data_IF_648378240261
#
_entry.id   IF_648378240261
#
_cell.length_a   1.000
_cell.length_b   1.000
_cell.length_c   1.000
_cell.angle_alpha   90.00
_cell.angle_beta   90.00
_cell.angle_gamma   90.00
#
_symmetry.space_group_name_H-M   'P 1'
#
loop_
_entity.id
_entity.type
_entity.pdbx_description
1 polymer ?
2 non-polymer ?
3 non-polymer ?
4 water ?
#
# COMPACT_ATOMS: atom_id res chain seq x y z
N UNK A 3 1.22 28.37 -21.29
CA UNK A 3 -0.27 28.28 -21.37
C UNK A 3 -0.88 29.16 -22.50
N UNK A 4 -2.11 28.88 -22.92
CA UNK A 4 -2.98 27.85 -22.30
C UNK A 4 -2.55 26.43 -22.62
N UNK A 5 -2.55 25.61 -21.57
CA UNK A 5 -2.13 24.23 -21.65
C UNK A 5 -3.22 23.40 -22.30
N UNK A 6 -2.81 22.50 -23.18
CA UNK A 6 -3.70 21.47 -23.69
C UNK A 6 -3.71 20.32 -22.68
N UNK A 7 -4.58 19.34 -22.89
CA UNK A 7 -4.55 18.15 -22.05
C UNK A 7 -3.41 17.17 -22.43
N UNK A 8 -2.89 17.28 -23.65
CA UNK A 8 -1.76 16.44 -24.07
C UNK A 8 -0.50 16.80 -23.27
N UNK A 9 -0.53 17.98 -22.66
CA UNK A 9 0.60 18.45 -21.88
C UNK A 9 0.66 17.78 -20.50
N UNK A 10 -0.46 17.16 -20.07
CA UNK A 10 -0.57 16.48 -18.77
C UNK A 10 -0.35 14.97 -18.82
N UNK A 11 -0.34 14.39 -20.02
CA UNK A 11 -0.12 12.94 -20.19
C UNK A 11 1.28 12.51 -19.79
N UNK A 12 1.43 11.21 -19.51
CA UNK A 12 2.71 10.62 -19.18
C UNK A 12 2.76 10.18 -17.73
N UNK A 13 3.96 9.91 -17.24
CA UNK A 13 4.13 9.45 -15.87
C UNK A 13 4.68 10.58 -15.03
N UNK A 14 4.04 10.80 -13.90
CA UNK A 14 4.43 11.85 -12.95
C UNK A 14 4.81 11.24 -11.60
N UNK A 15 5.92 11.69 -11.03
CA UNK A 15 6.42 11.09 -9.79
C UNK A 15 6.43 12.08 -8.62
N UNK A 16 5.84 11.67 -7.50
CA UNK A 16 5.66 12.53 -6.34
C UNK A 16 7.00 13.00 -5.75
N UNK A 17 7.10 14.30 -5.51
CA UNK A 17 8.33 14.94 -4.99
C UNK A 17 8.10 15.85 -3.77
N UNK A 18 6.85 16.19 -3.50
CA UNK A 18 6.51 17.05 -2.39
C UNK A 18 5.06 16.80 -2.04
N UNK A 19 4.77 16.70 -0.74
CA UNK A 19 3.39 16.68 -0.27
C UNK A 19 3.20 17.57 0.96
N UNK A 20 2.08 18.26 1.03
CA UNK A 20 1.72 19.06 2.20
C UNK A 20 0.22 18.88 2.55
N UNK A 21 -0.06 18.38 3.76
CA UNK A 21 -1.43 18.38 4.29
C UNK A 21 -2.19 17.14 3.89
N UNK A 22 -1.51 16.21 3.25
CA UNK A 22 -2.13 14.96 2.82
C UNK A 22 -2.73 14.17 3.98
N UNK A 23 -2.04 14.11 5.12
CA UNK A 23 -2.56 13.40 6.28
C UNK A 23 -3.85 14.00 6.77
N UNK A 24 -3.90 15.33 6.83
CA UNK A 24 -5.10 16.05 7.18
C UNK A 24 -6.19 15.75 6.17
N UNK A 25 -5.87 15.82 4.87
CA UNK A 25 -6.84 15.52 3.83
C UNK A 25 -7.46 14.13 3.98
N UNK A 26 -6.64 13.11 4.21
CA UNK A 26 -7.16 11.78 4.41
C UNK A 26 -8.07 11.72 5.65
N UNK A 27 -7.70 12.45 6.70
CA UNK A 27 -8.51 12.46 7.91
C UNK A 27 -9.91 12.97 7.62
N UNK A 28 -10.00 14.08 6.89
CA UNK A 28 -11.31 14.65 6.54
C UNK A 28 -12.16 13.74 5.63
N UNK A 29 -11.56 12.91 4.81
CA UNK A 29 -12.32 11.87 4.13
C UNK A 29 -12.85 10.80 5.08
N UNK A 30 -12.17 10.61 6.21
CA UNK A 30 -12.52 9.54 7.16
C UNK A 30 -11.61 8.31 7.15
N UNK A 31 -10.42 8.44 6.54
CA UNK A 31 -9.39 7.38 6.50
C UNK A 31 -8.80 7.08 7.89
N UNK A 32 -8.82 5.80 8.26
CA UNK A 32 -8.27 5.34 9.54
C UNK A 32 -6.76 5.48 9.62
N UNK A 33 -6.25 5.53 10.84
CA UNK A 33 -4.82 5.81 11.06
C UNK A 33 -3.87 4.89 10.26
N UNK A 34 -4.10 3.58 10.33
CA UNK A 34 -3.21 2.62 9.69
C UNK A 34 -3.05 2.92 8.21
N UNK A 35 -4.17 2.89 7.50
CA UNK A 35 -4.22 3.23 6.08
C UNK A 35 -3.64 4.61 5.80
N UNK A 36 -3.85 5.55 6.71
CA UNK A 36 -3.26 6.88 6.57
C UNK A 36 -1.74 6.82 6.51
N UNK A 37 -1.13 6.07 7.43
CA UNK A 37 0.33 5.99 7.48
C UNK A 37 0.89 5.30 6.26
N UNK A 38 0.14 4.33 5.75
CA UNK A 38 0.46 3.64 4.49
C UNK A 38 0.43 4.65 3.36
N UNK A 39 -0.59 5.50 3.33
CA UNK A 39 -0.73 6.49 2.28
C UNK A 39 0.45 7.45 2.23
N UNK A 40 1.03 7.75 3.39
CA UNK A 40 2.05 8.80 3.48
C UNK A 40 3.46 8.26 3.27
N UNK A 41 3.60 6.94 3.22
CA UNK A 41 4.90 6.29 3.13
C UNK A 41 5.13 5.83 1.71
N UNK A 42 4.17 6.11 0.83
CA UNK A 42 4.22 5.62 -0.54
C UNK A 42 4.62 6.72 -1.50
N UNK A 43 5.62 6.44 -2.33
CA UNK A 43 5.96 7.35 -3.42
C UNK A 43 5.21 6.85 -4.65
N UNK A 44 3.92 7.27 -4.79
CA UNK A 44 3.07 6.85 -5.88
C UNK A 44 3.48 7.52 -7.18
N UNK A 45 3.42 6.77 -8.28
CA UNK A 45 3.50 7.35 -9.62
C UNK A 45 2.10 7.51 -10.13
N UNK A 46 1.84 8.65 -10.73
CA UNK A 46 0.54 8.94 -11.30
C UNK A 46 0.65 8.85 -12.82
N UNK A 47 -0.18 8.05 -13.47
CA UNK A 47 -0.15 7.97 -14.95
C UNK A 47 -1.46 8.48 -15.58
N UNK A 48 -1.35 9.47 -16.46
CA UNK A 48 -2.52 10.09 -17.04
C UNK A 48 -2.42 9.88 -18.53
N UNK A 49 -3.53 9.53 -19.17
CA UNK A 49 -3.62 9.50 -20.64
C UNK A 49 -4.97 10.05 -21.12
N UNK A 50 -4.99 10.82 -22.19
CA UNK A 50 -6.26 11.35 -22.68
C UNK A 50 -6.42 11.18 -24.19
N UNK A 51 -7.37 10.33 -24.58
CA UNK A 51 -7.66 10.07 -25.99
C UNK A 51 -8.92 10.83 -26.35
N UNK A 52 -8.72 12.07 -26.81
CA UNK A 52 -9.83 12.98 -27.10
C UNK A 52 -10.53 13.42 -25.84
N UNK A 53 -11.76 12.97 -25.65
CA UNK A 53 -12.45 13.22 -24.39
C UNK A 53 -12.25 12.07 -23.35
N UNK A 54 -11.67 10.95 -23.78
CA UNK A 54 -11.51 9.78 -22.91
C UNK A 54 -10.26 9.82 -22.01
N UNK A 55 -10.49 9.86 -20.70
CA UNK A 55 -9.43 10.11 -19.71
C UNK A 55 -9.21 8.99 -18.66
N UNK A 56 -7.96 8.58 -18.52
CA UNK A 56 -7.61 7.47 -17.65
C UNK A 56 -6.55 7.95 -16.66
N UNK A 57 -6.67 7.59 -15.38
CA UNK A 57 -5.67 7.93 -14.38
C UNK A 57 -5.30 6.71 -13.56
N UNK A 58 -4.02 6.36 -13.55
CA UNK A 58 -3.57 5.15 -12.91
C UNK A 58 -2.56 5.57 -11.87
N UNK A 59 -2.51 4.82 -10.77
CA UNK A 59 -1.50 4.99 -9.75
C UNK A 59 -0.65 3.72 -9.66
N UNK A 60 0.61 3.91 -9.28
CA UNK A 60 1.58 2.85 -9.20
C UNK A 60 2.57 3.27 -8.10
N UNK A 61 2.34 2.73 -6.90
CA UNK A 61 3.15 2.99 -5.72
C UNK A 61 3.86 1.73 -5.26
N UNK A 62 5.18 1.82 -5.15
CA UNK A 62 5.96 0.79 -4.46
C UNK A 62 6.13 1.17 -2.97
N UNK A 63 6.01 0.19 -2.08
CA UNK A 63 5.99 0.43 -0.63
C UNK A 63 7.16 -0.28 0.08
N UNK A 64 8.41 0.11 -0.24
CA UNK A 64 9.61 -0.54 0.36
C UNK A 64 9.69 -0.26 1.86
N UNK A 65 9.68 -1.32 2.67
CA UNK A 65 9.55 -1.16 4.12
C UNK A 65 10.31 -2.22 4.92
N UNK A 66 10.90 -1.81 6.02
CA UNK A 66 11.53 -2.75 6.91
C UNK A 66 10.49 -3.20 7.94
N UNK A 67 10.13 -4.48 7.92
CA UNK A 67 9.17 -4.99 8.89
C UNK A 67 9.79 -4.77 10.26
N UNK A 68 10.93 -5.44 10.49
CA UNK A 68 11.68 -5.39 11.75
C UNK A 68 13.15 -5.81 11.61
N UNK A 69 14.00 -5.27 12.48
CA UNK A 69 15.31 -5.86 12.76
C UNK A 69 15.42 -6.33 14.19
N UNK A 70 15.95 -7.52 14.39
CA UNK A 70 16.04 -8.08 15.72
C UNK A 70 17.15 -9.08 15.88
N UNK A 71 17.57 -9.25 17.12
CA UNK A 71 18.42 -10.36 17.53
C UNK A 71 17.51 -11.57 17.75
N UNK A 72 17.91 -12.71 17.21
CA UNK A 72 17.19 -13.94 17.46
C UNK A 72 17.13 -14.20 18.96
N UNK A 73 15.98 -14.67 19.46
CA UNK A 73 15.82 -14.95 20.88
C UNK A 73 15.63 -13.74 21.79
N UNK A 74 15.86 -12.55 21.26
CA UNK A 74 15.62 -11.31 22.00
C UNK A 74 14.24 -10.75 21.70
N UNK A 75 13.40 -10.69 22.74
CA UNK A 75 12.10 -10.01 22.67
C UNK A 75 12.25 -8.54 22.29
N UNK A 76 11.33 -8.03 21.47
CA UNK A 76 11.31 -6.61 21.09
C UNK A 76 9.90 -6.08 20.77
N UNK A 77 9.78 -4.76 20.59
CA UNK A 77 8.51 -4.14 20.15
C UNK A 77 8.45 -3.97 18.63
N UNK A 78 7.51 -4.67 18.02
CA UNK A 78 7.31 -4.59 16.57
C UNK A 78 6.23 -3.58 16.19
N UNK A 79 6.48 -2.84 15.13
CA UNK A 79 5.44 -2.03 14.50
C UNK A 79 5.09 -2.70 13.17
N UNK A 80 3.84 -3.16 13.07
CA UNK A 80 3.36 -3.92 11.91
C UNK A 80 2.71 -3.04 10.86
N UNK A 81 2.61 -3.59 9.65
CA UNK A 81 1.93 -2.96 8.52
C UNK A 81 0.48 -2.53 8.80
N UNK A 82 -0.21 -3.26 9.68
CA UNK A 82 -1.61 -2.96 9.95
C UNK A 82 -1.73 -2.02 11.13
N UNK A 83 -0.60 -1.78 11.80
CA UNK A 83 -0.48 -0.70 12.79
C UNK A 83 -0.60 -1.14 14.23
N UNK A 84 -0.34 -2.41 14.49
CA UNK A 84 -0.27 -2.93 15.84
C UNK A 84 1.11 -2.68 16.44
N UNK A 85 1.14 -2.47 17.76
CA UNK A 85 2.39 -2.43 18.51
C UNK A 85 2.52 -3.71 19.35
N UNK A 86 3.23 -4.69 18.81
CA UNK A 86 3.27 -6.01 19.43
C UNK A 86 4.55 -6.25 20.21
N UNK A 87 4.52 -7.28 21.05
CA UNK A 87 5.70 -7.80 21.75
C UNK A 87 6.19 -9.08 21.03
N UNK A 88 7.22 -8.93 20.20
CA UNK A 88 7.65 -9.99 19.31
C UNK A 88 8.98 -10.62 19.71
N UNK A 89 9.04 -11.94 19.63
CA UNK A 89 10.31 -12.65 19.71
C UNK A 89 10.41 -13.65 18.56
N UNK A 90 11.57 -13.66 17.89
CA UNK A 90 11.90 -14.59 16.81
C UNK A 90 12.91 -15.65 17.24
N UNK A 91 12.67 -16.88 16.83
CA UNK A 91 13.62 -17.95 17.09
C UNK A 91 13.81 -18.77 15.83
N UNK A 92 15.04 -19.22 15.59
CA UNK A 92 15.24 -20.25 14.57
C UNK A 92 15.21 -21.61 15.28
N UNK A 93 14.09 -22.32 15.15
CA UNK A 93 13.89 -23.57 15.85
C UNK A 93 13.62 -24.67 14.85
N UNK A 94 14.38 -25.75 14.97
CA UNK A 94 14.22 -26.94 14.14
C UNK A 94 14.07 -26.63 12.65
N UNK A 95 14.93 -25.77 12.13
CA UNK A 95 14.96 -25.50 10.69
C UNK A 95 13.94 -24.50 10.17
N UNK A 96 13.19 -23.91 11.10
CA UNK A 96 12.12 -23.00 10.79
C UNK A 96 12.33 -21.72 11.54
N UNK A 97 11.94 -20.62 10.92
CA UNK A 97 11.99 -19.29 11.53
C UNK A 97 10.64 -18.92 12.15
N UNK A 98 10.55 -19.06 13.47
CA UNK A 98 9.31 -18.79 14.21
C UNK A 98 9.29 -17.33 14.70
N UNK A 99 8.13 -16.69 14.61
CA UNK A 99 7.95 -15.33 15.10
C UNK A 99 6.65 -15.26 15.89
N UNK A 100 6.78 -14.92 17.17
CA UNK A 100 5.65 -14.93 18.07
C UNK A 100 5.29 -13.51 18.48
N UNK A 101 4.04 -13.14 18.20
CA UNK A 101 3.54 -11.80 18.48
C UNK A 101 2.50 -11.80 19.60
N UNK A 102 2.73 -10.95 20.60
CA UNK A 102 1.80 -10.73 21.70
C UNK A 102 1.44 -9.25 21.73
N UNK A 103 0.14 -8.94 21.76
CA UNK A 103 -0.35 -7.56 21.93
C UNK A 103 -1.76 -7.63 22.51
N UNK A 104 -2.16 -6.60 23.26
CA UNK A 104 -3.53 -6.47 23.82
C UNK A 104 -4.08 -7.77 24.44
N UNK A 105 -3.18 -8.66 24.87
CA UNK A 105 -3.54 -10.00 25.33
C UNK A 105 -3.91 -11.02 24.23
N UNK A 106 -3.94 -10.57 22.97
CA UNK A 106 -4.17 -11.44 21.83
C UNK A 106 -2.81 -12.05 21.49
N UNK A 107 -2.74 -12.89 20.46
CA UNK A 107 -1.52 -13.66 20.15
C UNK A 107 -1.50 -14.23 18.72
N UNK A 108 -0.34 -14.22 18.08
CA UNK A 108 -0.18 -14.77 16.73
C UNK A 108 1.22 -15.30 16.54
N UNK A 109 1.32 -16.38 15.77
CA UNK A 109 2.61 -16.99 15.44
C UNK A 109 2.76 -17.06 13.93
N UNK A 110 3.96 -16.72 13.46
CA UNK A 110 4.24 -16.79 12.03
C UNK A 110 5.47 -17.64 11.83
N UNK A 111 5.28 -18.74 11.10
CA UNK A 111 6.33 -19.69 10.81
C UNK A 111 6.82 -19.56 9.36
N UNK A 112 8.15 -19.66 9.17
CA UNK A 112 8.75 -19.63 7.84
C UNK A 112 9.72 -20.77 7.65
N UNK A 113 9.38 -21.68 6.73
CA UNK A 113 10.13 -22.92 6.46
C UNK A 113 10.50 -22.97 4.99
N UNK A 114 11.51 -23.77 4.68
CA UNK A 114 11.89 -24.07 3.31
C UNK A 114 11.34 -25.43 2.96
N UNK A 115 10.54 -25.50 1.92
CA UNK A 115 9.88 -26.74 1.50
C UNK A 115 9.94 -26.86 -0.04
N UNK A 116 10.90 -27.65 -0.52
CA UNK A 116 11.15 -27.86 -1.94
C UNK A 116 11.66 -26.63 -2.70
N UNK A 117 12.53 -25.86 -2.05
CA UNK A 117 13.04 -24.63 -2.65
C UNK A 117 12.11 -23.45 -2.57
N UNK A 118 10.90 -23.66 -2.03
CA UNK A 118 9.92 -22.61 -1.85
C UNK A 118 9.90 -22.13 -0.41
N UNK A 119 9.46 -20.90 -0.19
CA UNK A 119 9.34 -20.36 1.17
C UNK A 119 7.90 -20.48 1.56
N UNK A 120 7.60 -21.46 2.42
CA UNK A 120 6.24 -21.67 2.93
C UNK A 120 6.08 -20.87 4.22
N UNK A 121 5.15 -19.93 4.20
CA UNK A 121 4.90 -19.07 5.34
C UNK A 121 3.55 -19.42 5.97
N UNK A 122 3.52 -19.62 7.28
CA UNK A 122 2.28 -20.05 7.94
C UNK A 122 1.94 -19.17 9.13
N UNK A 123 0.69 -18.73 9.16
CA UNK A 123 0.25 -17.81 10.18
C UNK A 123 -0.90 -18.47 10.92
N UNK A 124 -1.08 -18.07 12.18
CA UNK A 124 -1.98 -18.73 13.11
C UNK A 124 -2.46 -17.65 14.06
N UNK A 125 -3.76 -17.39 14.10
CA UNK A 125 -4.34 -16.67 15.21
C UNK A 125 -5.59 -17.39 15.66
N UNK A 126 -5.69 -17.62 16.96
CA UNK A 126 -6.83 -18.29 17.54
C UNK A 126 -7.12 -19.52 16.68
N UNK A 127 -8.23 -19.50 15.97
CA UNK A 127 -8.61 -20.62 15.11
C UNK A 127 -8.36 -20.40 13.62
N UNK A 128 -7.77 -19.25 13.27
CA UNK A 128 -7.64 -18.84 11.87
C UNK A 128 -6.22 -19.04 11.42
N UNK A 129 -6.03 -19.79 10.33
CA UNK A 129 -4.71 -20.10 9.83
C UNK A 129 -4.60 -19.51 8.43
N UNK A 130 -3.44 -19.66 7.80
CA UNK A 130 -3.14 -19.00 6.54
C UNK A 130 -1.79 -19.47 5.98
N UNK A 131 -1.73 -19.83 4.69
CA UNK A 131 -0.45 -20.24 4.08
C UNK A 131 -0.11 -19.42 2.87
N UNK A 132 1.15 -18.99 2.79
CA UNK A 132 1.64 -18.24 1.65
C UNK A 132 2.91 -18.89 1.10
N UNK A 133 2.93 -19.15 -0.20
CA UNK A 133 4.12 -19.74 -0.82
C UNK A 133 4.90 -18.67 -1.57
N UNK A 134 6.21 -18.62 -1.35
CA UNK A 134 7.05 -17.68 -2.07
C UNK A 134 8.04 -18.41 -2.93
N UNK A 135 8.44 -17.81 -4.04
CA UNK A 135 9.54 -18.31 -4.83
C UNK A 135 10.74 -17.37 -4.82
N UNK A 136 11.94 -17.95 -4.69
CA UNK A 136 13.19 -17.18 -4.74
C UNK A 136 13.38 -16.39 -6.04
N UNK A 137 13.76 -15.13 -5.88
CA UNK A 137 14.20 -14.28 -6.97
C UNK A 137 15.73 -14.20 -6.94
N UNK B 3 21.07 -33.25 6.81
CA UNK B 3 21.14 -31.77 6.68
C UNK B 3 19.73 -31.18 6.54
N UNK B 4 19.26 -30.50 7.59
CA UNK B 4 18.01 -29.73 7.56
C UNK B 4 18.30 -28.25 7.36
N UNK B 5 17.25 -27.45 7.12
CA UNK B 5 17.40 -26.04 6.74
C UNK B 5 18.30 -25.24 7.70
N UNK B 6 19.10 -24.34 7.13
CA UNK B 6 19.85 -23.32 7.87
C UNK B 6 19.08 -22.00 7.78
N UNK B 7 19.41 -21.05 8.64
CA UNK B 7 18.82 -19.72 8.52
C UNK B 7 19.34 -19.04 7.26
N UNK B 8 20.63 -19.23 6.97
CA UNK B 8 21.21 -18.68 5.77
C UNK B 8 20.65 -19.35 4.52
N UNK B 9 19.92 -20.46 4.69
CA UNK B 9 19.21 -21.06 3.57
C UNK B 9 17.94 -20.29 3.23
N UNK B 10 17.45 -19.52 4.20
CA UNK B 10 16.25 -18.69 4.06
C UNK B 10 16.55 -17.27 3.56
N UNK B 11 17.84 -16.95 3.39
CA UNK B 11 18.25 -15.61 2.98
C UNK B 11 17.92 -15.33 1.53
N UNK B 12 17.41 -14.13 1.25
CA UNK B 12 17.26 -13.64 -0.13
C UNK B 12 15.96 -12.94 -0.48
N UNK B 13 15.67 -12.86 -1.78
CA UNK B 13 14.39 -12.30 -2.23
C UNK B 13 13.35 -13.38 -2.57
N UNK B 14 12.25 -13.39 -1.84
CA UNK B 14 11.17 -14.35 -2.04
C UNK B 14 9.92 -13.62 -2.49
N UNK B 15 9.28 -14.18 -3.51
CA UNK B 15 8.20 -13.47 -4.17
C UNK B 15 6.96 -14.35 -4.16
N UNK B 16 5.86 -13.76 -3.67
CA UNK B 16 4.59 -14.47 -3.45
C UNK B 16 4.05 -15.08 -4.73
N UNK B 17 3.62 -16.34 -4.67
CA UNK B 17 3.07 -17.05 -5.84
C UNK B 17 1.71 -17.74 -5.57
N UNK B 18 1.35 -17.85 -4.29
CA UNK B 18 0.14 -18.55 -3.86
C UNK B 18 -0.24 -18.17 -2.44
N UNK B 19 -1.53 -18.20 -2.13
CA UNK B 19 -2.04 -17.77 -0.85
C UNK B 19 -3.39 -18.44 -0.48
N UNK B 20 -3.44 -19.19 0.61
CA UNK B 20 -4.72 -19.63 1.16
C UNK B 20 -5.02 -18.94 2.52
N UNK B 21 -6.22 -18.36 2.63
CA UNK B 21 -6.77 -17.84 3.87
C UNK B 21 -6.19 -16.54 4.42
N UNK B 22 -5.53 -15.77 3.56
CA UNK B 22 -4.88 -14.56 4.03
C UNK B 22 -5.84 -13.44 4.37
N UNK B 23 -6.98 -13.40 3.67
CA UNK B 23 -7.98 -12.38 3.95
C UNK B 23 -8.61 -12.57 5.33
N UNK B 24 -9.00 -13.81 5.64
CA UNK B 24 -9.58 -14.15 6.92
C UNK B 24 -8.57 -13.84 8.01
N UNK B 25 -7.30 -14.12 7.75
CA UNK B 25 -6.27 -13.87 8.76
C UNK B 25 -6.20 -12.39 9.07
N UNK B 26 -6.11 -11.56 8.05
CA UNK B 26 -6.11 -10.12 8.28
C UNK B 26 -7.34 -9.71 9.06
N UNK B 27 -8.47 -10.34 8.76
CA UNK B 27 -9.74 -10.05 9.46
C UNK B 27 -9.68 -10.34 10.97
N UNK B 28 -9.13 -11.50 11.34
CA UNK B 28 -8.94 -11.91 12.74
C UNK B 28 -8.03 -10.95 13.53
N UNK B 29 -6.92 -10.51 12.92
CA UNK B 29 -6.08 -9.44 13.48
C UNK B 29 -6.78 -8.11 13.72
N UNK B 30 -7.93 -7.89 13.08
CA UNK B 30 -8.65 -6.62 13.17
C UNK B 30 -8.42 -5.64 12.02
N UNK B 31 -7.91 -6.11 10.90
CA UNK B 31 -7.67 -5.23 9.77
C UNK B 31 -8.99 -4.80 9.14
N UNK B 32 -9.10 -3.51 8.89
CA UNK B 32 -10.28 -2.94 8.26
C UNK B 32 -10.48 -3.41 6.83
N UNK B 33 -11.73 -3.38 6.40
CA UNK B 33 -12.11 -3.82 5.07
C UNK B 33 -11.24 -3.23 3.95
N UNK B 34 -11.06 -1.91 3.96
CA UNK B 34 -10.33 -1.21 2.89
C UNK B 34 -8.88 -1.68 2.72
N UNK B 35 -8.20 -1.92 3.84
CA UNK B 35 -6.79 -2.25 3.85
C UNK B 35 -6.56 -3.75 3.60
N UNK B 36 -7.53 -4.56 4.00
CA UNK B 36 -7.59 -5.95 3.56
C UNK B 36 -7.54 -6.03 2.02
N UNK B 37 -8.47 -5.36 1.34
CA UNK B 37 -8.55 -5.41 -0.13
C UNK B 37 -7.18 -5.19 -0.76
N UNK B 38 -6.45 -4.22 -0.23
CA UNK B 38 -5.12 -3.92 -0.72
C UNK B 38 -4.14 -5.02 -0.40
N UNK B 39 -4.21 -5.53 0.84
CA UNK B 39 -3.36 -6.63 1.26
C UNK B 39 -3.44 -7.84 0.35
N UNK B 40 -4.61 -8.06 -0.23
CA UNK B 40 -4.80 -9.16 -1.17
C UNK B 40 -4.44 -8.77 -2.61
N UNK B 41 -4.50 -7.47 -2.94
CA UNK B 41 -4.21 -6.98 -4.30
C UNK B 41 -2.72 -6.83 -4.57
N UNK B 42 -1.95 -6.74 -3.49
CA UNK B 42 -0.51 -6.61 -3.57
C UNK B 42 0.12 -7.98 -3.77
N UNK B 43 1.26 -8.03 -4.46
CA UNK B 43 2.06 -9.24 -4.52
C UNK B 43 3.44 -8.89 -4.02
N UNK B 44 3.64 -8.98 -2.70
CA UNK B 44 4.88 -8.60 -2.04
C UNK B 44 6.08 -9.42 -2.48
N UNK B 45 7.26 -8.81 -2.37
CA UNK B 45 8.50 -9.55 -2.30
C UNK B 45 8.86 -9.58 -0.82
N UNK B 46 9.40 -10.71 -0.36
CA UNK B 46 9.85 -10.80 1.02
C UNK B 46 11.35 -10.90 1.05
N UNK B 47 11.99 -9.98 1.76
CA UNK B 47 13.44 -9.95 1.80
C UNK B 47 13.93 -10.28 3.19
N UNK B 48 14.75 -11.34 3.24
CA UNK B 48 15.23 -11.92 4.49
C UNK B 48 16.75 -11.95 4.50
N UNK B 49 17.34 -11.29 5.51
CA UNK B 49 18.80 -11.26 5.74
C UNK B 49 19.09 -11.67 7.18
N UNK B 50 20.18 -12.42 7.39
CA UNK B 50 20.52 -12.88 8.74
C UNK B 50 22.00 -13.03 9.03
N UNK B 51 22.59 -11.96 9.56
CA UNK B 51 24.01 -11.93 9.99
C UNK B 51 24.21 -12.76 11.26
N UNK B 52 24.26 -14.09 11.09
CA UNK B 52 24.30 -15.03 12.21
C UNK B 52 23.04 -14.99 13.07
N UNK B 53 23.02 -14.07 14.03
CA UNK B 53 21.90 -13.94 14.98
C UNK B 53 21.05 -12.68 14.73
N UNK B 54 21.55 -11.76 13.93
CA UNK B 54 20.84 -10.53 13.60
C UNK B 54 19.97 -10.70 12.35
N UNK B 55 18.65 -10.66 12.55
CA UNK B 55 17.69 -10.95 11.50
C UNK B 55 16.83 -9.72 11.15
N UNK B 56 16.68 -9.49 9.85
CA UNK B 56 15.89 -8.39 9.36
C UNK B 56 14.99 -8.94 8.28
N UNK B 57 13.69 -8.67 8.37
CA UNK B 57 12.80 -8.99 7.28
C UNK B 57 12.30 -7.69 6.65
N UNK B 58 12.51 -7.57 5.34
CA UNK B 58 12.03 -6.43 4.60
C UNK B 58 10.86 -6.88 3.75
N UNK B 59 10.07 -5.91 3.30
CA UNK B 59 8.92 -6.17 2.43
C UNK B 59 8.94 -5.13 1.33
N UNK B 60 8.40 -5.50 0.18
CA UNK B 60 8.45 -4.64 -0.99
C UNK B 60 7.37 -5.13 -1.93
N UNK B 61 6.40 -4.26 -2.19
CA UNK B 61 5.24 -4.58 -3.01
C UNK B 61 4.87 -3.38 -3.85
N UNK B 62 4.64 -3.59 -5.14
CA UNK B 62 4.21 -2.53 -6.02
C UNK B 62 2.72 -2.72 -6.26
N UNK B 63 1.97 -1.63 -6.22
CA UNK B 63 0.52 -1.71 -6.40
C UNK B 63 0.10 -0.83 -7.58
N UNK B 64 -0.17 -1.47 -8.72
CA UNK B 64 -0.76 -0.83 -9.92
C UNK B 64 -2.29 -0.88 -9.85
N UNK B 65 -2.93 0.30 -9.83
CA UNK B 65 -4.37 0.35 -9.77
C UNK B 65 -4.89 1.54 -10.57
N UNK B 66 -5.72 1.25 -11.57
CA UNK B 66 -6.41 2.27 -12.37
C UNK B 66 -7.42 3.02 -11.52
N UNK B 67 -7.04 4.20 -11.01
CA UNK B 67 -7.92 5.02 -10.18
C UNK B 67 -9.33 5.23 -10.80
N UNK B 68 -9.37 5.57 -12.08
CA UNK B 68 -10.63 5.66 -12.80
C UNK B 68 -10.40 5.85 -14.29
N UNK B 69 -11.51 5.89 -15.02
CA UNK B 69 -11.47 5.93 -16.47
C UNK B 69 -12.80 6.44 -16.99
N UNK B 70 -12.77 7.54 -17.74
CA UNK B 70 -13.98 8.30 -18.02
C UNK B 70 -13.96 9.09 -19.34
N UNK B 71 -15.09 9.69 -19.67
CA UNK B 71 -15.05 10.78 -20.64
C UNK B 71 -15.35 12.11 -19.93
N UNK B 72 -14.54 13.11 -20.28
CA UNK B 72 -14.68 14.45 -19.76
C UNK B 72 -16.08 15.07 -19.92
N UNK B 73 -16.58 15.55 -18.80
CA UNK B 73 -17.87 16.20 -18.72
C UNK B 73 -19.00 15.27 -18.35
N UNK B 74 -18.68 13.98 -18.21
CA UNK B 74 -19.73 12.96 -18.10
C UNK B 74 -19.61 12.10 -16.84
N UNK B 75 -20.61 12.22 -15.96
CA UNK B 75 -20.66 11.60 -14.61
C UNK B 75 -20.53 10.10 -14.61
N UNK B 76 -19.68 9.58 -13.71
CA UNK B 76 -19.54 8.13 -13.54
C UNK B 76 -19.48 7.75 -12.04
N UNK B 77 -19.58 6.47 -11.72
CA UNK B 77 -19.35 6.06 -10.33
C UNK B 77 -17.87 5.71 -10.17
N UNK B 78 -17.20 6.42 -9.28
CA UNK B 78 -15.77 6.16 -9.02
C UNK B 78 -15.61 5.29 -7.80
N UNK B 79 -14.73 4.29 -7.89
CA UNK B 79 -14.29 3.54 -6.70
C UNK B 79 -12.91 4.04 -6.28
N UNK B 80 -12.85 4.78 -5.15
CA UNK B 80 -11.59 5.34 -4.64
C UNK B 80 -10.76 4.36 -3.82
N UNK B 81 -9.47 4.67 -3.66
CA UNK B 81 -8.50 3.81 -2.95
C UNK B 81 -8.87 3.57 -1.50
N UNK B 82 -9.46 4.57 -0.86
CA UNK B 82 -9.79 4.46 0.56
C UNK B 82 -11.18 3.80 0.78
N UNK B 83 -11.87 3.49 -0.32
CA UNK B 83 -13.06 2.66 -0.26
C UNK B 83 -14.39 3.32 -0.54
N UNK B 84 -14.38 4.61 -0.88
CA UNK B 84 -15.64 5.30 -1.22
C UNK B 84 -16.16 4.86 -2.58
N UNK B 85 -17.46 5.09 -2.78
CA UNK B 85 -18.07 5.03 -4.08
C UNK B 85 -18.61 6.41 -4.31
N UNK B 86 -18.06 7.13 -5.26
CA UNK B 86 -18.45 8.53 -5.47
C UNK B 86 -19.03 8.74 -6.86
N UNK B 87 -19.88 9.75 -6.96
CA UNK B 87 -20.26 10.27 -8.26
C UNK B 87 -19.19 11.26 -8.60
N UNK B 88 -18.52 11.04 -9.72
CA UNK B 88 -17.38 11.87 -10.08
C UNK B 88 -17.63 12.37 -11.48
N UNK B 89 -17.11 13.57 -11.76
CA UNK B 89 -17.04 14.11 -13.11
C UNK B 89 -15.66 14.75 -13.25
N UNK B 90 -15.09 14.73 -14.45
CA UNK B 90 -13.83 15.39 -14.73
C UNK B 90 -13.95 16.30 -15.90
N UNK B 91 -13.69 17.57 -15.67
CA UNK B 91 -13.68 18.59 -16.70
C UNK B 91 -12.26 19.11 -16.83
N UNK B 92 -11.88 19.43 -18.06
CA UNK B 92 -10.64 20.15 -18.35
C UNK B 92 -11.05 21.57 -18.65
N UNK B 93 -10.74 22.49 -17.73
CA UNK B 93 -11.18 23.87 -17.79
C UNK B 93 -10.01 24.84 -17.62
N UNK B 94 -9.81 25.70 -18.62
CA UNK B 94 -8.83 26.78 -18.52
C UNK B 94 -7.43 26.25 -18.16
N UNK B 95 -7.00 25.22 -18.89
CA UNK B 95 -5.70 24.59 -18.73
C UNK B 95 -5.58 23.66 -17.54
N UNK B 96 -6.65 23.52 -16.76
CA UNK B 96 -6.62 22.69 -15.53
C UNK B 96 -7.61 21.55 -15.60
N UNK B 97 -7.15 20.39 -15.15
CA UNK B 97 -8.00 19.22 -14.96
C UNK B 97 -8.67 19.28 -13.60
N UNK B 98 -9.98 19.29 -13.61
CA UNK B 98 -10.75 19.39 -12.37
C UNK B 98 -11.52 18.11 -12.21
N UNK B 99 -11.40 17.47 -11.05
CA UNK B 99 -12.16 16.28 -10.76
C UNK B 99 -13.00 16.59 -9.53
N UNK B 100 -14.31 16.35 -9.62
CA UNK B 100 -15.25 16.65 -8.55
C UNK B 100 -15.96 15.40 -8.10
N UNK B 101 -16.01 15.18 -6.80
CA UNK B 101 -16.54 13.95 -6.22
C UNK B 101 -17.71 14.25 -5.28
N UNK B 102 -18.78 13.47 -5.41
CA UNK B 102 -19.98 13.62 -4.59
C UNK B 102 -20.33 12.27 -3.97
N UNK B 103 -20.51 12.24 -2.66
CA UNK B 103 -20.98 11.03 -2.00
C UNK B 103 -21.54 11.41 -0.62
N UNK B 104 -22.60 10.73 -0.18
CA UNK B 104 -23.24 10.98 1.12
C UNK B 104 -23.36 12.45 1.48
N UNK B 105 -23.78 13.29 0.54
CA UNK B 105 -23.96 14.70 0.85
C UNK B 105 -22.67 15.41 1.25
N UNK B 106 -21.54 14.76 1.03
CA UNK B 106 -20.20 15.32 1.17
C UNK B 106 -19.66 15.51 -0.25
N UNK B 107 -18.53 16.22 -0.39
CA UNK B 107 -17.87 16.43 -1.69
C UNK B 107 -16.37 16.78 -1.63
N UNK B 108 -15.66 16.51 -2.72
CA UNK B 108 -14.26 16.88 -2.78
C UNK B 108 -13.87 17.24 -4.20
N UNK B 109 -12.89 18.13 -4.34
CA UNK B 109 -12.41 18.48 -5.65
C UNK B 109 -10.92 18.28 -5.73
N UNK B 110 -10.45 17.69 -6.83
CA UNK B 110 -9.03 17.44 -7.06
C UNK B 110 -8.70 18.14 -8.36
N UNK B 111 -7.92 19.21 -8.29
CA UNK B 111 -7.61 20.00 -9.48
C UNK B 111 -6.20 19.70 -9.90
N UNK B 112 -5.99 19.39 -11.18
CA UNK B 112 -4.62 19.06 -11.65
C UNK B 112 -4.08 20.11 -12.59
N UNK B 113 -2.95 20.71 -12.20
CA UNK B 113 -2.38 21.87 -12.89
C UNK B 113 -0.93 21.65 -13.26
N UNK B 114 -0.46 22.40 -14.24
CA UNK B 114 0.93 22.36 -14.67
C UNK B 114 1.61 23.65 -14.22
N UNK B 115 2.65 23.53 -13.40
CA UNK B 115 3.38 24.73 -13.00
C UNK B 115 4.87 24.46 -13.16
N UNK B 116 5.53 25.20 -14.06
CA UNK B 116 6.97 25.04 -14.28
C UNK B 116 7.34 23.63 -14.74
N UNK B 117 6.55 23.07 -15.66
CA UNK B 117 6.72 21.68 -16.07
C UNK B 117 6.32 20.64 -15.03
N UNK B 118 6.13 21.08 -13.78
CA UNK B 118 5.75 20.18 -12.68
C UNK B 118 4.25 20.03 -12.62
N UNK B 119 3.78 18.90 -12.10
CA UNK B 119 2.35 18.68 -11.94
C UNK B 119 1.91 18.99 -10.50
N UNK B 120 0.98 19.92 -10.36
CA UNK B 120 0.60 20.39 -9.06
C UNK B 120 -0.85 20.08 -8.84
N UNK B 121 -1.07 19.21 -7.87
CA UNK B 121 -2.35 18.57 -7.64
C UNK B 121 -2.83 19.06 -6.28
N UNK B 122 -3.92 19.79 -6.27
CA UNK B 122 -4.51 20.30 -5.06
C UNK B 122 -5.78 19.53 -4.76
N UNK B 123 -5.90 19.02 -3.55
CA UNK B 123 -7.10 18.27 -3.14
C UNK B 123 -7.82 19.02 -2.01
N UNK B 124 -9.13 19.21 -2.15
CA UNK B 124 -9.86 20.03 -1.20
C UNK B 124 -11.06 19.26 -0.66
N UNK B 125 -11.15 19.12 0.67
CA UNK B 125 -12.44 18.73 1.26
C UNK B 125 -12.87 19.67 2.38
N UNK B 126 -14.06 20.27 2.23
CA UNK B 126 -14.51 21.41 3.03
C UNK B 126 -13.40 22.43 3.16
N UNK B 127 -12.93 22.62 4.40
CA UNK B 127 -11.86 23.57 4.73
C UNK B 127 -10.42 23.03 4.67
N UNK B 128 -10.24 21.80 4.25
CA UNK B 128 -8.92 21.14 4.29
C UNK B 128 -8.21 21.12 2.91
N UNK B 129 -6.98 21.62 2.83
CA UNK B 129 -6.31 21.67 1.54
C UNK B 129 -5.04 20.88 1.59
N UNK B 130 -4.90 20.02 0.59
CA UNK B 130 -3.71 19.25 0.38
C UNK B 130 -3.07 19.58 -0.99
N UNK B 131 -1.76 19.85 -1.01
CA UNK B 131 -1.02 20.03 -2.27
C UNK B 131 0.04 18.95 -2.39
N UNK B 132 0.10 18.33 -3.58
CA UNK B 132 1.17 17.39 -3.90
C UNK B 132 1.80 17.79 -5.22
N UNK B 133 3.13 17.89 -5.27
CA UNK B 133 3.86 18.17 -6.52
C UNK B 133 4.44 16.89 -7.17
N UNK B 134 4.42 16.83 -8.50
CA UNK B 134 5.05 15.71 -9.24
C UNK B 134 5.94 16.19 -10.38
N UNK B 135 6.95 15.39 -10.68
CA UNK B 135 7.88 15.63 -11.79
C UNK B 135 7.68 14.60 -12.93
N UNK B 136 7.89 14.99 -14.17
CA UNK B 136 7.74 14.01 -15.25
C UNK B 136 8.88 13.01 -15.30
N UNK B 137 8.54 11.75 -15.55
CA UNK B 137 9.50 10.67 -15.78
C UNK B 137 9.62 10.42 -17.30
#
# INVERSE_FOLDING_TARGET
GSHMATVQQLEGRWRLVDSKGFDEYMKELGVGIALRKMGAMAKPDCIITCDGKNLTIKTESTVKTTQFSCTLGEKFEETTADGRKTQTVCNFTDGALVQHQEWDGKESTITRKLKDGKLVVECVMNNVTCTRIYEKVE
GSHMATVQQLEGRWRLVDSKGFDEYMKELGVGIALRKMGAMAKPDCIITCDGKNLTIKTESTVKTTQFSCTLGEKFEETTADGRKTQTVCNFTDGALVQHQEWDGKESTITRKLKDGKLVVECVMNNVTCTRIYEKVE
#
